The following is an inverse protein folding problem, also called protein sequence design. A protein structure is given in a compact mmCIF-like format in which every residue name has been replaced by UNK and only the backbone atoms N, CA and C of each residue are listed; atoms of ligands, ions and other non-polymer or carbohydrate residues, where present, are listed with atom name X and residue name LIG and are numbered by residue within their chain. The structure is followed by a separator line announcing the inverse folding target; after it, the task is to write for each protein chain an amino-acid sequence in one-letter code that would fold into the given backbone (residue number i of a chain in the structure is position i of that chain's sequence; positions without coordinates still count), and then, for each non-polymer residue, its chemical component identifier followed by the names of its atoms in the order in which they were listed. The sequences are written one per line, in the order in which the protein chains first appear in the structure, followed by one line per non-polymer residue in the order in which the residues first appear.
data_IF_333548121608
#
_entry.id   IF_333548121608
#
_cell.length_a   1.000
_cell.length_b   1.000
_cell.length_c   1.000
_cell.angle_alpha   90.00
_cell.angle_beta   90.00
_cell.angle_gamma   90.00
#
_symmetry.space_group_name_H-M   'P 1'
#
loop_
_entity.id
_entity.type
_entity.pdbx_description
1 polymer ?
#
# COMPACT_ATOMS: atom_id res chain seq x y z
N UNK A 1 28.58 -6.63 -18.72
CA UNK A 1 27.51 -7.70 -19.07
C UNK A 1 26.72 -7.49 -20.11
N UNK A 2 26.56 -8.14 -21.35
CA UNK A 2 25.58 -7.55 -22.35
C UNK A 2 24.40 -7.56 -22.11
N UNK A 3 24.02 -8.12 -20.93
CA UNK A 3 22.55 -8.45 -20.57
C UNK A 3 22.09 -7.20 -19.56
N UNK A 4 23.18 -6.58 -18.62
CA UNK A 4 22.63 -5.55 -18.06
C UNK A 4 22.24 -4.23 -18.25
N UNK A 5 22.29 -4.02 -19.66
CA UNK A 5 21.95 -2.61 -20.41
C UNK A 5 20.13 -3.21 -20.50
N UNK A 6 20.09 -4.26 -21.13
CA UNK A 6 18.83 -4.51 -21.58
C UNK A 6 17.87 -5.63 -20.68
N UNK A 7 18.20 -5.21 -19.03
CA UNK A 7 17.37 -6.02 -17.74
C UNK A 7 16.69 -4.62 -16.72
N UNK A 8 15.63 -4.88 -16.54
CA UNK A 8 15.10 -3.97 -15.66
C UNK A 8 15.22 -5.05 -14.45
N UNK A 9 15.95 -3.95 -13.05
CA UNK A 9 16.38 -4.85 -11.71
C UNK A 9 15.08 -4.49 -11.00
N UNK A 10 13.94 -5.45 -10.44
CA UNK A 10 13.15 -5.08 -9.05
C UNK A 10 14.00 -5.32 -7.78
N UNK A 11 13.77 -4.23 -7.13
CA UNK A 11 14.16 -4.96 -5.69
C UNK A 11 13.04 -4.32 -4.81
N UNK A 12 12.60 -5.28 -3.81
CA UNK A 12 11.29 -4.90 -2.91
C UNK A 12 11.30 -5.92 -1.67
N UNK A 13 10.49 -5.42 -0.48
CA UNK A 13 10.50 -6.42 0.30
C UNK A 13 8.84 -6.84 0.32
N UNK A 14 8.93 -7.73 0.52
CA UNK A 14 7.39 -8.76 0.73
C UNK A 14 6.60 -8.46 1.83
N UNK A 15 7.68 -8.11 3.19
CA UNK A 15 6.95 -7.17 4.53
C UNK A 15 7.94 -6.57 5.13
N UNK A 16 7.58 -5.84 6.20
CA UNK A 16 9.36 -5.09 7.33
C UNK A 16 8.65 -5.80 7.86
N UNK A 17 9.33 -5.25 9.01
CA UNK A 17 9.56 -6.11 10.43
C UNK A 17 8.21 -5.26 11.26
N UNK A 18 7.92 -6.56 11.93
CA UNK A 18 7.22 -6.73 13.35
C UNK A 18 7.29 -6.64 14.80
N UNK A 19 8.45 -6.41 14.65
CA UNK A 19 9.37 -6.91 16.24
C UNK A 19 9.14 -5.53 16.79
N UNK A 20 8.77 -5.60 17.97
CA UNK A 20 8.67 -4.36 19.34
C UNK A 20 9.96 -4.52 19.53
N UNK A 21 10.56 -5.07 19.47
CA UNK A 21 12.15 -5.03 19.90
C UNK A 21 12.85 -3.62 19.41
N UNK A 22 12.82 -3.29 18.08
CA UNK A 22 13.46 -2.55 17.21
C UNK A 22 13.97 -1.02 17.85
N UNK A 23 15.33 -1.22 17.73
CA UNK A 23 15.31 -0.01 18.56
C UNK A 23 15.12 1.30 17.94
N UNK A 24 14.83 2.45 18.58
CA UNK A 24 14.17 3.57 17.61
C UNK A 24 12.79 3.22 17.09
N UNK A 25 12.20 2.44 17.30
CA UNK A 25 10.29 2.01 16.94
C UNK A 25 9.49 2.55 17.96
N UNK A 26 8.29 3.81 17.37
CA UNK A 26 7.54 4.39 18.16
C UNK A 26 6.17 3.13 18.61
N UNK A 27 5.73 3.44 19.65
CA UNK A 27 5.38 2.24 20.04
C UNK A 27 3.97 2.01 19.02
N UNK A 28 3.26 2.99 18.91
CA UNK A 28 2.28 3.43 17.68
C UNK A 28 2.63 2.82 16.22
N UNK A 29 3.96 2.75 16.29
CA UNK A 29 4.39 2.12 14.59
C UNK A 29 4.01 0.72 14.65
N UNK A 30 4.28 0.59 15.87
CA UNK A 30 4.13 -1.54 15.98
C UNK A 30 2.64 -1.37 16.14
N UNK A 31 1.91 -0.56 17.39
CA UNK A 31 0.08 -1.15 17.26
C UNK A 31 -0.14 -1.14 15.91
N UNK A 32 -0.31 -0.24 15.05
CA UNK A 32 -0.48 0.05 13.52
C UNK A 32 -0.21 -0.55 12.24
N UNK A 33 1.05 -1.39 12.95
CA UNK A 33 1.78 -2.01 12.02
C UNK A 33 2.68 -1.48 10.82
N UNK A 34 2.61 -0.32 10.89
CA UNK A 34 2.70 0.29 9.50
C UNK A 34 4.42 -0.29 9.17
N UNK A 35 5.00 0.28 10.25
CA UNK A 35 6.82 -0.75 9.42
C UNK A 35 6.72 -1.74 8.87
N UNK A 36 5.31 -2.85 9.28
CA UNK A 36 5.26 -3.96 8.66
C UNK A 36 4.67 -3.69 6.94
N UNK A 37 4.38 -2.80 6.71
CA UNK A 37 3.55 -2.15 5.58
C UNK A 37 4.32 -1.87 4.75
N UNK A 38 5.30 -0.88 5.38
CA UNK A 38 6.10 0.09 4.71
C UNK A 38 7.35 -0.47 4.30
N UNK A 39 7.37 -0.76 3.09
CA UNK A 39 8.44 -1.72 2.26
C UNK A 39 9.89 -0.51 1.20
N UNK A 40 11.05 -1.05 1.02
CA UNK A 40 11.58 -0.60 -0.15
C UNK A 40 11.12 -0.93 -1.36
N UNK A 41 10.74 -0.18 -2.48
CA UNK A 41 11.12 -0.46 -3.89
C UNK A 41 12.04 0.50 -4.53
N UNK A 42 12.91 -0.47 -4.84
CA UNK A 42 14.07 -0.03 -5.91
C UNK A 42 13.66 -0.85 -6.99
N UNK A 43 13.48 0.49 -8.34
CA UNK A 43 13.77 -0.01 -9.89
C UNK A 43 14.77 0.77 -10.57
N UNK A 44 15.74 -0.19 -10.85
CA UNK A 44 16.92 0.43 -11.72
C UNK A 44 16.73 0.04 -13.37
N UNK A 45 16.67 0.67 -14.18
CA UNK A 45 16.27 0.52 -15.55
C UNK A 45 17.46 1.52 -16.57
N UNK A 46 18.20 1.86 -15.98
CA UNK A 46 19.33 3.42 -16.22
C UNK A 46 18.88 3.48 -18.04
N UNK A 47 19.16 2.39 -18.85
CA UNK A 47 18.30 2.85 -20.45
C UNK A 47 17.05 3.22 -20.53
N UNK A 48 15.93 3.12 -19.71
CA UNK A 48 14.61 3.47 -19.28
C UNK A 48 14.17 4.38 -18.78
N UNK A 49 14.98 4.37 -17.47
CA UNK A 49 14.59 5.50 -16.47
C UNK A 49 15.67 6.80 -16.79
N UNK A 50 15.43 7.84 -17.37
CA UNK A 50 17.18 7.97 -17.40
C UNK A 50 17.54 9.29 -16.62
N UNK A 51 16.97 9.14 -15.29
CA UNK A 51 17.38 10.17 -13.89
C UNK A 51 16.82 9.42 -12.75
N UNK A 52 17.06 9.52 -11.64
CA UNK A 52 16.92 9.32 -10.59
C UNK A 52 15.56 10.14 -9.74
N UNK A 53 14.51 9.22 -9.67
CA UNK A 53 12.97 9.46 -9.40
C UNK A 53 12.72 9.15 -7.93
N UNK A 54 12.36 10.02 -7.08
CA UNK A 54 11.44 9.41 -5.87
C UNK A 54 10.10 9.62 -5.76
N UNK A 55 9.12 8.48 -5.49
CA UNK A 55 7.89 8.24 -6.28
C UNK A 55 7.37 8.12 -4.24
N UNK A 56 7.22 9.48 -4.14
CA UNK A 56 6.40 9.54 -2.53
C UNK A 56 5.02 8.86 -2.76
N UNK A 57 4.26 8.79 -3.43
CA UNK A 57 3.07 8.42 -3.36
C UNK A 57 2.88 6.82 -2.95
N UNK A 58 1.99 6.29 -1.91
CA UNK A 58 1.31 5.34 -1.25
C UNK A 58 1.00 4.07 -2.20
N UNK A 59 1.61 3.18 -2.55
CA UNK A 59 1.43 2.07 -3.34
C UNK A 59 1.45 1.06 -2.51
N UNK A 60 1.58 -0.22 -3.28
CA UNK A 60 1.14 -2.01 -3.20
C UNK A 60 2.18 -2.87 -3.58
N UNK A 61 2.25 -4.16 -2.95
CA UNK A 61 2.51 -4.97 -3.74
C UNK A 61 1.75 -5.42 -5.27
N UNK A 62 0.60 -4.95 -5.29
CA UNK A 62 -0.29 -5.32 -6.21
C UNK A 62 0.33 -4.86 -7.34
N UNK A 63 0.79 -3.23 -7.44
CA UNK A 63 1.30 -2.37 -8.09
C UNK A 63 2.93 -2.48 -9.30
N UNK A 64 2.89 -3.71 -8.54
CA UNK A 64 4.51 -4.17 -9.29
C UNK A 64 4.56 -5.02 -10.45
N UNK A 65 3.60 -5.39 -10.70
CA UNK A 65 3.39 -6.27 -11.98
C UNK A 65 2.97 -5.80 -13.23
N UNK A 66 1.75 -3.95 -12.99
CA UNK A 66 1.42 -3.15 -13.87
C UNK A 66 2.41 -1.69 -14.00
N UNK A 67 3.05 -1.83 -13.20
CA UNK A 67 4.30 -0.74 -13.43
C UNK A 67 5.24 -1.75 -13.97
N UNK A 68 6.21 -3.26 -13.78
CA UNK A 68 7.00 -3.65 -15.05
C UNK A 68 6.67 -3.70 -16.47
N UNK A 69 5.15 -4.38 -16.54
CA UNK A 69 4.78 -4.35 -17.95
C UNK A 69 4.74 -2.68 -18.19
N UNK A 70 4.35 -1.84 -17.87
CA UNK A 70 4.43 0.04 -18.17
C UNK A 70 5.64 0.46 -18.61
N UNK A 71 6.48 -0.13 -17.80
CA UNK A 71 8.48 0.00 -18.07
C UNK A 71 8.28 -0.76 -18.98
N UNK A 72 8.27 -1.95 -19.67
CA UNK A 72 8.90 -2.60 -20.58
C UNK A 72 8.16 -2.41 -21.98
N UNK A 73 6.73 -1.74 -21.70
CA UNK A 73 6.09 -1.77 -22.76
C UNK A 73 5.38 -2.72 -23.25
N UNK A 74 4.88 -3.70 -22.34
CA UNK A 74 4.45 -4.95 -22.40
C UNK A 74 2.95 -5.02 -22.72
N UNK A 75 1.85 -5.42 -23.17
CA UNK A 75 0.96 -5.72 -23.41
C UNK A 75 0.35 -6.52 -21.66
N UNK A 76 -0.55 -6.02 -20.83
CA UNK A 76 -0.61 -6.78 -19.86
C UNK A 76 -2.28 -6.60 -19.51
N UNK A 77 -2.60 -7.38 -19.52
CA UNK A 77 -4.30 -8.16 -18.83
C UNK A 77 -3.96 -7.94 -17.30
N UNK A 78 -4.14 -6.47 -16.69
CA UNK A 78 -4.55 -6.85 -15.48
C UNK A 78 -5.94 -6.87 -14.65
N UNK A 79 -5.46 -8.28 -13.95
CA UNK A 79 -6.62 -8.93 -13.26
C UNK A 79 -6.15 -9.23 -11.76
N UNK A 80 -6.04 -7.36 -11.48
CA UNK A 80 -5.43 -7.30 -10.17
C UNK A 80 -5.81 -5.91 -10.14
N UNK A 81 -5.94 -5.72 -8.19
CA UNK A 81 -6.07 -4.05 -8.16
C UNK A 81 -5.31 -2.96 -8.52
N UNK A 82 -3.98 -3.51 -8.96
CA UNK A 82 -2.93 -2.46 -8.64
C UNK A 82 -3.13 -2.07 -10.34
N UNK A 83 -1.81 -0.83 -9.81
CA UNK A 83 -1.79 -0.17 -10.88
C UNK A 83 -0.14 0.43 -11.52
N UNK A 84 -0.19 0.92 -12.93
CA UNK A 84 1.15 1.76 -12.93
C UNK A 84 1.68 2.72 -12.25
N UNK A 85 2.46 2.78 -11.17
CA UNK A 85 2.53 3.94 -10.46
C UNK A 85 3.72 4.78 -10.90
N UNK A 86 4.07 4.59 -12.30
CA UNK A 86 4.45 5.94 -13.23
C UNK A 86 3.69 6.97 -13.74
N UNK A 87 2.40 6.51 -14.01
CA UNK A 87 1.11 6.42 -14.92
C UNK A 87 -0.37 7.35 -14.05
N UNK A 88 -0.13 7.03 -12.60
CA UNK A 88 -1.15 6.40 -11.71
C UNK A 88 -0.88 8.01 -10.80
N UNK A 89 -1.43 8.83 -10.59
CA UNK A 89 -1.90 10.08 -9.65
C UNK A 89 -2.58 9.43 -8.41
N UNK A 90 -3.13 8.23 -8.50
CA UNK A 90 -3.50 7.69 -7.10
C UNK A 90 -2.26 7.34 -6.05
N UNK A 91 -2.52 8.03 -4.65
CA UNK A 91 -1.95 8.02 -3.50
C UNK A 91 -2.10 7.46 -2.73
N UNK A 92 -2.50 5.90 -2.91
CA UNK A 92 -3.66 5.16 -1.76
C UNK A 92 -3.12 3.66 -1.79
N UNK A 93 -2.80 2.75 -1.15
CA UNK A 93 -2.41 1.36 -0.64
C UNK A 93 -3.63 0.91 -0.07
N UNK A 94 -4.20 -0.26 -0.56
CA UNK A 94 -5.16 -0.99 0.15
C UNK A 94 -4.61 -2.44 1.25
N UNK A 95 -4.55 -2.40 2.08
CA UNK A 95 -4.33 -3.03 3.52
C UNK A 95 -5.47 -4.09 4.00
N UNK A 96 -5.01 -5.37 3.99
CA UNK A 96 -5.90 -6.06 5.17
C UNK A 96 -5.25 -6.94 5.82
N UNK A 97 -5.16 -6.81 6.92
CA UNK A 97 -4.81 -7.03 8.13
C UNK A 97 -5.93 -8.43 9.00
N UNK A 98 -5.76 -9.49 8.64
CA UNK A 98 -6.09 -10.62 9.11
C UNK A 98 -5.31 -11.27 10.30
N UNK A 99 -4.48 -11.10 10.81
CA UNK A 99 -3.59 -11.55 11.78
C UNK A 99 -3.68 -10.82 13.19
N UNK A 100 -4.51 -9.51 13.10
CA UNK A 100 -4.89 -8.85 14.41
C UNK A 100 -5.99 -9.16 14.87
N UNK A 101 -6.61 -8.49 16.62
CA UNK A 101 -7.63 -9.09 16.49
C UNK A 101 -8.16 -7.41 16.97
N UNK A 102 -9.20 -7.27 16.60
CA UNK A 102 -9.84 -7.29 15.63
C UNK A 102 -9.03 -7.42 14.21
N UNK A 103 -9.47 -8.52 13.13
CA UNK A 103 -9.35 -8.07 12.02
C UNK A 103 -9.89 -7.11 11.14
N UNK A 104 -8.87 -6.60 10.47
CA UNK A 104 -9.45 -5.31 9.63
C UNK A 104 -8.50 -5.63 8.16
N UNK A 105 -9.35 -4.27 7.49
CA UNK A 105 -9.38 -3.90 6.28
C UNK A 105 -8.85 -1.89 6.05
N UNK A 106 -8.52 -1.49 5.05
CA UNK A 106 -8.36 -0.03 5.20
C UNK A 106 -7.67 0.40 4.11
N UNK A 107 -7.43 1.68 4.00
CA UNK A 107 -6.52 2.20 2.98
C UNK A 107 -5.37 2.99 3.90
N UNK A 108 -3.96 3.35 3.07
CA UNK A 108 -3.20 4.16 3.82
C UNK A 108 -3.23 5.10 2.48
N UNK A 109 -2.67 6.23 2.70
CA UNK A 109 -2.00 7.44 2.16
C UNK A 109 -0.80 7.97 2.57
N UNK A 110 -0.34 9.08 2.01
CA UNK A 110 0.91 10.27 2.96
C UNK A 110 0.76 10.38 3.95
N UNK A 111 -0.82 10.64 4.74
CA UNK A 111 -1.14 11.23 5.47
C UNK A 111 -1.86 10.79 6.31
N UNK A 112 -2.69 9.93 6.54
CA UNK A 112 -3.86 8.93 6.89
C UNK A 112 -3.68 7.60 6.70
N UNK A 113 -4.41 6.80 7.37
CA UNK A 113 -3.99 5.24 7.73
C UNK A 113 -5.96 5.04 8.33
N UNK A 114 -6.68 5.14 7.22
CA UNK A 114 -7.99 4.07 7.57
C UNK A 114 -8.06 2.88 7.88
N UNK A 115 -8.59 1.80 8.88
CA UNK A 115 -8.63 0.80 9.67
C UNK A 115 -10.15 0.56 9.38
N UNK A 116 -10.90 -0.45 8.56
CA UNK A 116 -12.24 -0.74 9.52
C UNK A 116 -12.04 -1.90 9.67
N UNK A 117 -12.88 -2.10 10.92
CA UNK A 117 -12.77 -3.50 11.70
C UNK A 117 -13.68 -4.52 11.23
N UNK A 118 -13.42 -5.93 10.96
CA UNK A 118 -14.56 -6.70 9.99
C UNK A 118 -15.50 -7.52 11.01
N UNK A 119 -15.13 -7.06 12.46
CA UNK A 119 -16.32 -7.82 13.22
C UNK A 119 -17.48 -6.75 13.10
N UNK A 120 -17.64 -5.40 13.03
CA UNK A 120 -18.58 -4.50 12.93
C UNK A 120 -18.53 -3.87 13.88
N UNK A 121 -17.17 -3.51 14.61
CA UNK A 121 -16.89 -2.89 15.75
C UNK A 121 -16.70 -1.08 15.47
N UNK A 122 -16.70 -0.91 14.26
CA UNK A 122 -16.67 0.30 13.84
C UNK A 122 -15.07 0.25 12.84
N UNK A 123 -14.35 1.83 12.68
CA UNK A 123 -13.20 2.09 11.89
C UNK A 123 -12.64 3.10 12.98
N UNK A 124 -11.21 3.56 12.54
CA UNK A 124 -10.61 4.12 13.25
C UNK A 124 -9.61 5.20 11.98
N UNK A 125 -9.52 6.08 12.08
CA UNK A 125 -8.53 7.10 11.54
C UNK A 125 -7.56 7.66 12.15
N UNK A 126 -5.91 7.44 11.15
CA UNK A 126 -4.69 7.59 12.33
C UNK A 126 -4.18 8.54 11.22
N UNK A 127 -3.90 9.70 11.91
CA UNK A 127 -2.58 10.65 11.19
C UNK A 127 -1.66 10.11 10.95
N UNK A 128 -0.86 9.33 10.23
CA UNK A 128 0.52 9.45 10.40
C UNK A 128 1.65 10.07 10.28
N UNK A 129 1.26 11.08 10.12
CA UNK A 129 2.24 12.11 10.29
C UNK A 129 2.41 13.06 11.77
N UNK A 130 1.35 12.81 12.41
CA UNK A 130 1.42 13.29 13.68
C UNK A 130 2.19 12.68 14.56
N UNK A 131 3.03 12.79 15.55
CA UNK A 131 3.47 12.73 16.48
C UNK A 131 2.85 11.78 17.47
N UNK A 132 1.69 11.83 18.03
CA UNK A 132 1.07 10.45 18.01
C UNK A 132 0.13 9.58 17.06
N UNK A 133 0.84 9.01 16.32
CA UNK A 133 0.09 8.40 15.27
C UNK A 133 -1.01 7.45 15.52
N UNK A 134 -1.44 6.71 16.93
CA UNK A 134 -1.86 6.12 17.54
C UNK A 134 -3.35 6.30 17.61
N UNK A 135 -3.36 7.66 17.85
CA UNK A 135 -4.60 8.06 18.31
C UNK A 135 -6.14 8.20 16.85
N UNK A 136 -6.91 7.84 17.42
CA UNK A 136 -8.16 8.08 16.38
C UNK A 136 -8.44 9.68 16.27
N UNK A 137 -8.28 10.13 15.03
CA UNK A 137 -8.52 11.38 14.66
C UNK A 137 -10.09 11.24 13.91
N UNK A 138 -10.61 10.53 13.70
CA UNK A 138 -12.05 10.17 12.74
C UNK A 138 -12.95 11.42 12.97
N UNK A 139 -13.27 11.66 14.29
CA UNK A 139 -14.10 12.56 14.22
C UNK A 139 -13.58 14.10 14.54
N UNK A 140 -12.27 14.32 14.45
CA UNK A 140 -11.55 15.32 14.27
C UNK A 140 -11.85 15.50 12.36
N UNK A 141 -11.33 14.84 11.62
CA UNK A 141 -11.05 14.86 10.53
C UNK A 141 -12.84 13.61 9.72
N UNK A 142 -13.62 13.89 10.15
CA UNK A 142 -14.93 13.45 9.56
C UNK A 142 -15.23 13.05 8.15
N UNK A 143 -15.35 13.95 7.36
CA UNK A 143 -15.03 14.13 5.87
C UNK A 143 -13.95 13.35 5.31
N UNK A 144 -12.70 13.35 5.47
CA UNK A 144 -11.50 12.28 5.49
C UNK A 144 -11.66 10.68 5.69
N UNK A 145 -12.29 10.56 6.76
CA UNK A 145 -12.85 9.39 7.27
C UNK A 145 -13.82 8.78 6.31
N UNK A 146 -15.01 9.34 6.27
CA UNK A 146 -16.06 9.09 5.29
C UNK A 146 -15.80 8.61 4.17
N UNK A 147 -15.06 9.06 2.93
CA UNK A 147 -14.09 9.36 2.01
C UNK A 147 -13.50 8.37 1.90
N UNK A 148 -12.54 7.81 2.79
CA UNK A 148 -11.49 7.15 2.97
C UNK A 148 -12.32 5.48 3.27
N UNK A 149 -13.19 5.85 3.65
CA UNK A 149 -14.32 4.21 4.09
C UNK A 149 -15.17 4.11 2.72
N UNK A 150 -15.31 4.70 2.05
CA UNK A 150 -16.06 4.45 0.85
C UNK A 150 -14.76 3.77 -0.15
N UNK A 151 -14.05 4.45 -0.17
CA UNK A 151 -12.82 4.14 -0.95
C UNK A 151 -12.76 2.43 -0.65
N UNK A 152 -12.19 2.30 0.80
CA UNK A 152 -11.35 0.74 1.53
C UNK A 152 -12.82 -0.31 1.43
N UNK A 153 -13.96 0.01 1.79
CA UNK A 153 -15.51 -0.77 1.01
C UNK A 153 -15.40 -0.86 0.10
N UNK A 154 -15.04 -0.05 -1.13
CA UNK A 154 -15.07 -0.69 -2.46
C UNK A 154 -14.11 -1.78 -3.07
N UNK A 155 -12.97 -1.22 -2.65
CA UNK A 155 -11.83 -1.98 -3.01
C UNK A 155 -11.89 -3.46 -2.11
N UNK A 156 -12.54 -3.33 -0.87
CA UNK A 156 -12.66 -4.69 0.05
C UNK A 156 -13.83 -5.47 -0.61
N UNK A 157 -14.55 -4.83 -1.51
CA UNK A 157 -15.82 -5.71 -1.88
C UNK A 157 -14.99 -6.40 -3.12
N UNK A 158 -14.91 -5.29 -4.14
CA UNK A 158 -13.94 -5.42 -5.35
C UNK A 158 -12.87 -6.75 -5.26
N UNK A 159 -11.65 -6.77 -3.96
CA UNK A 159 -11.14 -7.93 -3.61
C UNK A 159 -11.61 -9.35 -3.45
N UNK A 160 -12.80 -9.44 -2.80
CA UNK A 160 -13.95 -10.28 -3.00
C UNK A 160 -13.89 -11.14 -4.06
N UNK A 161 -14.91 -9.86 -5.01
CA UNK A 161 -15.45 -10.80 -6.28
C UNK A 161 -13.89 -11.09 -7.29
N UNK A 162 -12.97 -10.52 -7.08
CA UNK A 162 -11.80 -10.93 -7.91
C UNK A 162 -11.31 -12.07 -7.79
N UNK A 163 -11.29 -12.46 -6.02
CA UNK A 163 -11.29 -13.53 -5.71
C UNK A 163 -12.24 -14.66 -6.10
N UNK A 164 -13.05 -14.82 -6.15
CA UNK A 164 -14.21 -15.79 -6.57
C UNK A 164 -14.46 -15.70 -8.19
N UNK A 165 -13.96 -14.96 -9.25
CA UNK A 165 -14.36 -14.94 -10.29
C UNK A 165 -12.95 -14.64 -11.23
N UNK A 166 -11.73 -14.56 -10.58
CA UNK A 166 -10.31 -14.68 -11.26
C UNK A 166 -10.01 -16.07 -11.87
N UNK A 167 -10.83 -16.83 -11.46
CA UNK A 167 -10.22 -18.63 -11.27
C UNK A 167 -10.38 -19.01 -12.86
N UNK A 168 -10.64 -18.27 -13.92
CA UNK A 168 -11.18 -18.91 -15.45
C UNK A 168 -9.70 -18.08 -15.83
#
# INVERSE_FOLDING_TARGET
SSYFDNTVFVLFGDHGTADPKAEHMRADDYELKLRSYNVPLIIYAPKILGSLEEITAASGLADLMPTIAGICRIPYLNKTMGRDIFKSKNNLAFIVNKKMSPSSYGVINNEFYLRVFRDGSGMELHDILDINPGEDVKEIYIEVADSLKKIADGLYETSKYMLYHNNN
#
